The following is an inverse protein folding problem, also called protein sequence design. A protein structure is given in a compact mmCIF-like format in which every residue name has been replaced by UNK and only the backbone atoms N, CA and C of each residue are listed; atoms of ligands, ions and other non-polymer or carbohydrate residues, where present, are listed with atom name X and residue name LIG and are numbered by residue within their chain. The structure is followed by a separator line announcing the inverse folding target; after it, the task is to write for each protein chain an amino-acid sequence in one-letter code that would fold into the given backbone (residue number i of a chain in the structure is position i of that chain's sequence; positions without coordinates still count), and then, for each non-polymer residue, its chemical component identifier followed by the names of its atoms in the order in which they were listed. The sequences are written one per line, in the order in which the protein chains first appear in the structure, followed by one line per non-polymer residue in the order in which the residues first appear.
data_IF_654891331194
#
_entry.id   IF_654891331194
#
_cell.length_a   1.000
_cell.length_b   1.000
_cell.length_c   1.000
_cell.angle_alpha   90.00
_cell.angle_beta   90.00
_cell.angle_gamma   90.00
#
_symmetry.space_group_name_H-M   'P 1'
#
loop_
_entity.id
_entity.type
_entity.pdbx_description
1 polymer ?
#
# COMPACT_ATOMS: atom_id res chain seq x y z
N UNK A 1 -42.72 17.55 5.96
CA UNK A 1 -44.05 17.88 7.16
C UNK A 1 -43.16 18.18 8.33
N UNK A 2 -43.07 19.65 8.73
CA UNK A 2 -42.11 20.34 10.00
C UNK A 2 -42.11 18.82 11.28
N UNK A 3 -41.18 18.54 11.21
CA UNK A 3 -40.60 17.71 13.42
C UNK A 3 -40.73 19.20 14.26
N UNK A 4 -41.87 18.53 14.68
CA UNK A 4 -41.87 19.26 15.63
C UNK A 4 -40.88 18.40 16.68
N UNK A 5 -39.48 18.97 16.70
CA UNK A 5 -38.86 18.58 17.86
C UNK A 5 -38.87 19.17 19.66
N UNK A 6 -39.77 18.14 19.97
CA UNK A 6 -40.05 18.28 21.50
C UNK A 6 -38.95 18.83 22.18
N UNK A 7 -38.62 19.97 22.36
CA UNK A 7 -37.56 20.76 23.06
C UNK A 7 -37.74 20.11 24.53
N UNK A 8 -37.00 18.92 24.51
CA UNK A 8 -36.58 18.59 25.90
C UNK A 8 -35.87 19.09 26.60
N UNK A 9 -35.81 19.68 27.89
CA UNK A 9 -34.80 20.23 28.66
C UNK A 9 -33.85 19.12 28.68
N UNK A 10 -32.53 19.26 28.88
CA UNK A 10 -31.63 18.91 29.24
C UNK A 10 -31.51 17.62 30.50
N UNK A 11 -32.26 18.00 31.42
CA UNK A 11 -32.50 16.93 32.26
C UNK A 11 -33.45 15.80 32.52
N UNK A 12 -34.51 16.00 31.53
CA UNK A 12 -35.61 15.31 31.10
C UNK A 12 -34.68 14.46 30.12
N UNK A 13 -33.69 14.79 28.95
CA UNK A 13 -33.07 14.75 28.08
C UNK A 13 -32.22 13.06 28.47
N UNK A 14 -31.64 13.95 29.74
CA UNK A 14 -30.55 12.67 30.26
C UNK A 14 -31.10 11.62 31.07
N UNK A 15 -32.90 11.71 31.87
CA UNK A 15 -33.13 11.06 32.59
C UNK A 15 -33.75 10.32 31.30
N UNK A 16 -34.23 10.18 30.41
CA UNK A 16 -35.04 9.69 29.28
C UNK A 16 -33.41 8.45 28.62
N UNK A 17 -32.24 9.09 28.26
CA UNK A 17 -31.02 8.54 27.98
C UNK A 17 -31.15 7.46 28.65
N UNK A 18 -30.97 7.80 30.62
CA UNK A 18 -30.78 6.37 31.57
C UNK A 18 -32.19 5.16 31.27
N UNK A 19 -33.03 5.73 31.09
CA UNK A 19 -34.11 4.53 30.82
C UNK A 19 -34.26 3.77 30.07
N UNK A 20 -33.35 4.64 29.07
CA UNK A 20 -33.15 3.53 27.40
C UNK A 20 -31.82 3.11 27.62
N UNK A 21 -31.15 2.73 28.47
CA UNK A 21 -29.98 2.38 28.81
C UNK A 21 -28.87 3.28 27.31
N UNK A 22 -29.04 4.35 27.04
CA UNK A 22 -28.22 4.80 26.30
C UNK A 22 -26.88 5.59 26.76
N UNK A 23 -27.12 6.20 27.98
CA UNK A 23 -26.20 6.56 29.20
C UNK A 23 -25.98 5.52 30.25
N UNK A 24 -24.95 5.69 30.86
CA UNK A 24 -24.93 4.82 32.58
C UNK A 24 -24.51 5.87 33.67
N UNK A 25 -24.62 5.49 34.66
CA UNK A 25 -24.57 6.47 35.76
C UNK A 25 -23.73 5.30 36.19
N UNK A 26 -22.51 6.08 36.71
CA UNK A 26 -21.25 6.01 37.78
C UNK A 26 -21.19 6.70 38.55
N UNK A 27 -20.67 6.41 39.82
CA UNK A 27 -20.02 6.68 40.94
C UNK A 27 -18.50 7.19 40.56
N UNK A 28 -18.16 8.53 41.08
CA UNK A 28 -17.08 8.97 40.38
C UNK A 28 -16.38 8.40 42.02
N UNK A 29 -14.96 7.43 41.75
CA UNK A 29 -14.70 6.89 43.38
C UNK A 29 -13.56 8.30 43.83
N UNK A 30 -12.94 9.23 42.98
CA UNK A 30 -12.46 10.36 43.65
C UNK A 30 -13.36 11.44 44.26
N UNK A 31 -14.72 12.16 44.06
CA UNK A 31 -15.08 12.84 44.53
C UNK A 31 -16.94 12.53 44.63
N UNK A 32 -17.03 11.23 44.62
CA UNK A 32 -18.60 11.15 44.73
C UNK A 32 -19.15 11.37 43.82
N UNK A 33 -19.25 12.23 42.78
CA UNK A 33 -20.62 13.13 41.68
C UNK A 33 -20.47 11.57 40.89
N UNK A 34 -21.81 12.11 40.27
CA UNK A 34 -22.20 11.17 39.64
C UNK A 34 -22.05 11.60 38.02
N UNK A 35 -21.05 10.59 37.31
CA UNK A 35 -20.69 10.85 36.12
C UNK A 35 -21.73 10.48 34.66
N UNK A 36 -22.40 10.49 34.14
CA UNK A 36 -23.06 9.53 32.95
C UNK A 36 -21.81 9.50 31.72
N UNK A 37 -21.68 8.10 31.29
CA UNK A 37 -20.93 7.68 30.47
C UNK A 37 -21.85 7.49 29.57
N UNK A 38 -21.69 7.20 28.13
CA UNK A 38 -22.23 6.21 26.94
C UNK A 38 -22.46 4.75 27.30
N UNK A 39 -23.62 4.26 27.32
CA UNK A 39 -23.13 2.82 26.99
C UNK A 39 -23.06 2.44 25.72
N UNK A 40 -21.32 1.65 26.05
CA UNK A 40 -20.63 1.59 25.07
C UNK A 40 -21.26 0.22 23.97
N UNK A 41 -21.98 -0.62 24.61
CA UNK A 41 -22.72 -1.70 24.02
C UNK A 41 -23.78 -1.16 22.90
N UNK A 42 -24.31 0.01 23.24
CA UNK A 42 -25.66 0.90 22.56
C UNK A 42 -24.71 1.62 21.23
N UNK A 43 -23.42 2.84 21.89
CA UNK A 43 -23.05 2.95 20.80
C UNK A 43 -22.09 2.59 20.01
N UNK A 44 -22.03 1.52 20.40
CA UNK A 44 -21.38 0.15 19.27
C UNK A 44 -21.95 -0.20 18.04
N UNK A 45 -23.65 -0.09 18.19
CA UNK A 45 -24.81 -0.70 16.99
C UNK A 45 -24.35 0.86 16.32
N UNK A 46 -25.12 2.30 17.00
CA UNK A 46 -24.54 3.21 16.53
C UNK A 46 -23.52 3.53 15.82
N UNK A 47 -22.06 3.05 16.06
CA UNK A 47 -21.08 2.94 15.26
C UNK A 47 -21.21 2.19 14.01
N UNK A 48 -21.38 0.97 14.40
CA UNK A 48 -21.81 -0.37 13.18
C UNK A 48 -22.54 0.14 11.77
N UNK A 49 -23.41 1.00 12.24
CA UNK A 49 -24.53 1.28 11.36
C UNK A 49 -23.47 2.98 10.53
N UNK A 50 -23.10 3.79 11.08
CA UNK A 50 -22.59 4.83 10.69
C UNK A 50 -21.08 4.40 9.92
N UNK A 51 -19.79 3.16 10.20
CA UNK A 51 -19.54 2.72 9.19
C UNK A 51 -19.53 2.00 8.12
N UNK A 52 -20.70 1.44 8.38
CA UNK A 52 -21.53 0.70 7.17
C UNK A 52 -22.01 1.68 6.09
N UNK A 53 -22.52 2.37 6.28
CA UNK A 53 -22.80 3.75 5.30
C UNK A 53 -21.99 4.31 4.72
N UNK A 54 -20.81 4.76 5.83
CA UNK A 54 -19.68 5.20 5.13
C UNK A 54 -18.87 4.70 4.31
N UNK A 55 -19.06 3.48 4.54
CA UNK A 55 -17.86 2.54 3.53
C UNK A 55 -19.06 2.24 2.34
N UNK A 56 -19.78 2.32 2.13
CA UNK A 56 -20.99 2.37 0.93
C UNK A 56 -21.20 3.28 0.51
N UNK A 57 -20.88 4.29 0.72
CA UNK A 57 -21.54 5.66 -0.03
C UNK A 57 -19.99 6.17 -0.13
N UNK A 58 -19.03 6.04 0.32
CA UNK A 58 -17.57 6.10 -0.02
C UNK A 58 -17.31 5.00 -1.31
N UNK A 59 -17.39 4.15 -1.13
CA UNK A 59 -17.07 2.77 -2.53
C UNK A 59 -17.89 3.44 -3.57
N UNK A 60 -19.14 3.49 -3.67
CA UNK A 60 -19.71 4.14 -4.74
C UNK A 60 -19.12 5.22 -5.52
N UNK A 61 -18.75 6.36 -4.64
CA UNK A 61 -17.88 7.44 -5.18
C UNK A 61 -16.07 7.13 -5.83
N UNK A 62 -15.47 6.29 -5.12
CA UNK A 62 -14.56 5.52 -5.33
C UNK A 62 -14.48 4.94 -6.78
N UNK A 63 -15.48 3.90 -6.93
CA UNK A 63 -15.69 3.38 -8.01
C UNK A 63 -15.63 4.34 -9.34
N UNK A 64 -16.59 5.37 -9.30
CA UNK A 64 -16.52 6.40 -10.52
C UNK A 64 -15.47 7.05 -10.99
N UNK A 65 -14.94 7.56 -9.87
CA UNK A 65 -14.11 8.11 -9.73
C UNK A 65 -12.64 7.40 -10.52
N UNK A 66 -12.34 6.11 -9.94
CA UNK A 66 -11.47 5.54 -10.99
C UNK A 66 -11.87 5.30 -11.91
N UNK A 67 -13.04 5.06 -12.70
CA UNK A 67 -13.20 4.30 -13.45
C UNK A 67 -13.38 5.46 -14.78
N UNK A 68 -13.51 6.67 -14.32
CA UNK A 68 -13.24 8.64 -14.73
C UNK A 68 -11.69 8.22 -15.03
N UNK A 69 -10.51 7.91 -14.23
CA UNK A 69 -9.39 8.01 -14.01
C UNK A 69 -8.98 7.09 -14.96
N UNK A 70 -9.37 5.62 -15.23
CA UNK A 70 -9.03 4.93 -15.98
C UNK A 70 -9.26 5.20 -17.42
N UNK A 71 -10.52 5.19 -17.95
CA UNK A 71 -10.92 5.85 -19.10
C UNK A 71 -10.02 7.08 -19.87
N UNK A 72 -9.90 8.09 -18.82
CA UNK A 72 -9.05 9.46 -19.19
C UNK A 72 -7.73 8.53 -19.72
N UNK A 73 -6.66 7.30 -18.80
CA UNK A 73 -5.11 6.74 -19.04
C UNK A 73 -5.71 6.34 -20.28
N UNK A 74 -6.90 5.01 -20.89
CA UNK A 74 -6.97 4.82 -21.82
C UNK A 74 -7.19 5.74 -23.01
N UNK A 75 -7.66 6.74 -23.07
CA UNK A 75 -8.18 7.44 -23.96
C UNK A 75 -6.75 8.17 -24.55
N UNK A 76 -5.54 8.57 -23.75
CA UNK A 76 -4.09 9.20 -23.78
C UNK A 76 -2.98 8.04 -23.78
N UNK A 77 -3.12 6.63 -23.86
CA UNK A 77 -2.35 5.83 -23.66
C UNK A 77 -0.96 6.09 -23.96
N UNK A 78 -0.62 7.20 -25.14
CA UNK A 78 0.02 7.38 -26.02
C UNK A 78 0.73 8.60 -25.44
N UNK A 79 0.04 9.43 -24.64
CA UNK A 79 0.69 10.64 -24.30
C UNK A 79 1.25 10.80 -22.58
N UNK A 80 2.57 10.37 -22.35
CA UNK A 80 2.97 10.15 -20.83
C UNK A 80 2.61 11.20 -20.40
N UNK A 81 3.19 12.32 -20.45
CA UNK A 81 2.94 13.77 -19.85
C UNK A 81 1.47 14.08 -19.21
N UNK A 82 0.98 13.95 -20.27
CA UNK A 82 -0.88 14.54 -20.07
C UNK A 82 -1.04 12.89 -18.68
N UNK A 83 -0.74 12.00 -18.99
CA UNK A 83 -1.48 11.14 -17.72
C UNK A 83 -0.51 11.33 -16.82
N UNK A 84 0.68 11.74 -16.80
CA UNK A 84 1.39 11.98 -15.33
C UNK A 84 0.82 13.25 -14.57
N UNK A 85 0.31 14.51 -15.15
CA UNK A 85 0.20 15.47 -14.79
C UNK A 85 -1.39 15.26 -14.41
N UNK A 86 -2.33 14.94 -15.08
CA UNK A 86 -3.58 13.98 -14.68
C UNK A 86 -3.67 13.29 -13.34
N UNK A 87 -3.03 12.08 -13.63
CA UNK A 87 -2.61 11.77 -12.11
C UNK A 87 -2.07 12.44 -10.80
N UNK A 88 -1.18 13.25 -11.21
CA UNK A 88 -0.73 13.85 -9.89
C UNK A 88 -1.76 14.99 -9.42
N UNK A 89 -2.37 15.81 -10.18
CA UNK A 89 -3.45 16.54 -9.98
C UNK A 89 -4.55 15.44 -9.09
N UNK A 90 -4.82 14.34 -9.10
CA UNK A 90 -5.77 13.56 -8.73
C UNK A 90 -5.25 13.18 -7.05
N UNK A 91 -3.60 13.13 -7.39
CA UNK A 91 -2.95 12.43 -6.43
C UNK A 91 -2.73 14.08 -5.15
N UNK A 92 -2.43 15.08 -5.57
CA UNK A 92 -2.54 16.29 -4.73
C UNK A 92 -3.39 16.77 -4.09
N UNK A 93 -4.80 16.72 -4.64
CA UNK A 93 -6.21 16.85 -4.06
C UNK A 93 -6.53 15.75 -2.95
N UNK A 94 -6.51 14.54 -3.32
CA UNK A 94 -6.93 13.36 -1.94
C UNK A 94 -5.68 13.65 -1.18
N UNK A 95 -4.27 13.80 -1.24
CA UNK A 95 -3.43 13.96 -0.28
C UNK A 95 -3.75 14.99 0.22
N UNK A 96 -4.26 16.86 0.07
CA UNK A 96 -4.19 17.28 0.55
C UNK A 96 -5.82 17.71 1.24
N UNK A 97 -6.69 16.55 0.85
CA UNK A 97 -7.88 16.57 1.40
C UNK A 97 -7.60 15.77 2.78
N UNK A 98 -6.75 14.73 3.01
CA UNK A 98 -6.54 13.72 3.62
C UNK A 98 -6.03 14.73 5.27
N UNK A 99 -4.65 15.38 4.52
CA UNK A 99 -3.79 16.09 5.38
C UNK A 99 -4.86 17.17 6.32
N UNK A 100 -5.59 17.49 5.55
CA UNK A 100 -7.00 18.35 6.01
C UNK A 100 -7.44 18.22 7.16
N UNK A 101 -7.79 17.10 7.36
CA UNK A 101 -8.66 16.33 8.22
C UNK A 101 -8.08 15.02 8.72
N UNK A 102 -7.01 15.04 9.16
CA UNK A 102 -5.81 13.82 9.63
C UNK A 102 -6.75 13.43 10.84
N UNK A 103 -6.79 14.64 11.69
CA UNK A 103 -7.49 14.62 13.09
C UNK A 103 -8.58 13.38 13.28
N UNK A 104 -9.69 13.71 12.43
CA UNK A 104 -10.56 12.62 12.42
C UNK A 104 -10.19 11.28 11.85
N UNK A 105 -8.79 11.16 10.88
CA UNK A 105 -8.49 9.95 10.31
C UNK A 105 -7.72 9.18 11.73
N UNK A 106 -7.03 10.02 12.40
CA UNK A 106 -6.67 9.29 13.68
C UNK A 106 -7.70 8.92 14.44
N UNK A 107 -8.47 9.90 15.12
CA UNK A 107 -9.75 9.63 15.87
C UNK A 107 -10.08 8.30 15.59
N UNK A 108 -10.07 8.05 14.56
CA UNK A 108 -11.24 6.79 13.90
C UNK A 108 -10.15 5.39 14.12
N UNK A 109 -8.72 5.62 13.69
CA UNK A 109 -8.06 4.89 14.45
C UNK A 109 -7.74 4.40 15.75
N UNK A 110 -7.84 5.14 16.77
CA UNK A 110 -7.51 5.18 17.93
C UNK A 110 -8.38 3.94 18.13
N UNK A 111 -7.84 3.19 19.32
CA UNK A 111 -8.70 2.27 19.94
C UNK A 111 -9.69 2.86 20.85
N UNK A 112 -9.80 4.12 21.27
CA UNK A 112 -10.65 4.92 21.81
C UNK A 112 -11.69 5.44 20.91
N UNK A 113 -12.09 5.00 19.89
CA UNK A 113 -12.95 5.55 18.52
C UNK A 113 -14.20 5.43 19.32
N UNK A 114 -14.89 4.41 20.24
CA UNK A 114 -15.64 4.29 20.82
C UNK A 114 -16.48 5.56 22.07
N UNK A 115 -15.38 6.32 22.50
CA UNK A 115 -15.61 7.32 23.38
C UNK A 115 -15.18 8.25 22.55
N UNK A 116 -14.58 8.39 21.48
CA UNK A 116 -14.15 9.73 20.58
C UNK A 116 -15.65 10.30 19.67
N UNK A 117 -16.31 8.91 19.03
CA UNK A 117 -16.91 9.19 18.51
C UNK A 117 -18.39 9.74 19.00
N UNK A 118 -18.67 9.61 20.10
CA UNK A 118 -20.11 10.30 21.13
C UNK A 118 -19.86 11.65 21.11
N UNK A 119 -18.66 11.84 20.93
CA UNK A 119 -18.08 13.79 20.61
C UNK A 119 -17.96 14.59 19.64
N UNK A 120 -18.69 13.88 18.82
CA UNK A 120 -19.20 14.05 17.37
C UNK A 120 -20.99 14.84 17.13
N UNK A 121 -21.18 13.87 18.35
CA UNK A 121 -22.92 14.39 18.29
C UNK A 121 -23.07 14.91 19.57
N UNK A 122 -24.24 15.77 19.42
CA UNK A 122 -24.69 16.25 20.59
C UNK A 122 -25.74 15.13 21.58
N UNK A 123 -25.92 15.00 22.92
CA UNK A 123 -27.07 14.14 23.53
C UNK A 123 -27.95 13.72 22.93
N UNK A 124 -28.48 14.81 22.53
CA UNK A 124 -29.93 14.91 21.58
C UNK A 124 -29.53 14.48 20.17
N UNK A 125 -28.64 14.57 19.82
CA UNK A 125 -28.75 13.54 18.54
C UNK A 125 -28.50 12.33 18.81
N UNK A 126 -27.97 11.27 19.88
CA UNK A 126 -27.63 10.65 19.91
C UNK A 126 -29.09 10.18 20.58
N UNK A 127 -29.53 10.50 21.28
CA UNK A 127 -31.36 10.27 21.58
C UNK A 127 -32.27 9.69 20.21
N UNK A 128 -32.39 10.99 19.43
CA UNK A 128 -33.11 10.85 17.83
C UNK A 128 -32.17 9.78 17.15
N UNK A 129 -31.18 9.81 17.34
CA UNK A 129 -30.90 8.35 16.57
C UNK A 129 -31.29 7.14 17.10
N UNK A 130 -31.72 6.67 18.24
CA UNK A 130 -32.21 5.66 19.06
C UNK A 130 -33.77 5.96 18.98
N UNK A 131 -34.21 6.86 18.57
CA UNK A 131 -35.65 7.15 18.72
C UNK A 131 -36.41 7.30 17.20
N UNK A 132 -35.32 7.15 16.10
CA UNK A 132 -35.70 7.57 14.83
C UNK A 132 -36.73 6.57 14.43
N UNK A 133 -37.35 7.28 13.64
CA UNK A 133 -38.70 6.48 12.67
C UNK A 133 -38.04 6.49 11.55
N UNK A 134 -37.33 7.22 11.13
CA UNK A 134 -36.03 6.81 9.71
C UNK A 134 -34.94 6.41 9.81
N UNK A 135 -34.57 5.86 8.76
CA UNK A 135 -33.55 4.72 8.30
C UNK A 135 -32.44 5.53 8.72
N UNK A 136 -31.28 4.82 9.14
CA UNK A 136 -29.90 5.35 9.52
C UNK A 136 -29.16 6.32 8.37
N UNK A 137 -29.34 5.89 7.17
CA UNK A 137 -28.60 6.84 6.42
C UNK A 137 -29.41 8.12 6.10
N UNK A 138 -30.85 8.07 6.25
CA UNK A 138 -31.13 9.34 6.09
C UNK A 138 -30.67 10.33 7.45
N UNK A 139 -30.57 9.61 8.72
CA UNK A 139 -30.41 10.49 10.06
C UNK A 139 -28.61 11.11 9.89
N UNK A 140 -27.58 9.92 9.52
CA UNK A 140 -26.01 10.36 9.57
C UNK A 140 -26.04 11.58 8.35
N UNK A 141 -27.25 11.56 6.99
CA UNK A 141 -26.68 12.47 6.00
C UNK A 141 -26.61 14.04 6.86
N UNK A 142 -27.54 14.23 7.41
CA UNK A 142 -27.63 15.52 8.17
C UNK A 142 -26.46 15.91 8.57
N UNK A 143 -25.28 15.35 9.05
CA UNK A 143 -24.90 15.81 9.76
C UNK A 143 -22.85 15.95 9.25
N UNK A 144 -22.57 17.03 9.06
CA UNK A 144 -20.85 17.10 8.51
C UNK A 144 -19.82 15.65 8.91
N UNK A 145 -19.83 15.44 10.12
CA UNK A 145 -18.67 14.45 10.35
C UNK A 145 -19.36 13.39 9.05
N UNK A 146 -20.43 13.24 9.05
CA UNK A 146 -20.76 11.76 7.95
C UNK A 146 -19.99 12.48 6.59
N UNK A 147 -20.26 13.24 6.26
CA UNK A 147 -19.72 13.09 4.65
C UNK A 147 -18.37 13.92 4.60
N UNK A 148 -17.68 14.25 6.04
CA UNK A 148 -16.34 14.23 6.03
C UNK A 148 -15.87 13.13 6.20
N UNK A 149 -16.49 12.30 6.86
CA UNK A 149 -16.07 10.75 6.83
C UNK A 149 -15.89 9.59 5.36
N UNK A 150 -17.45 10.45 4.85
CA UNK A 150 -17.14 9.33 3.74
C UNK A 150 -16.28 9.97 2.40
N UNK A 151 -15.81 11.23 2.30
CA UNK A 151 -15.07 11.76 1.60
C UNK A 151 -13.62 12.07 2.06
N UNK A 152 -12.68 11.40 3.60
CA UNK A 152 -11.81 10.94 4.18
C UNK A 152 -11.94 9.59 3.39
N UNK A 153 -13.07 9.01 3.55
CA UNK A 153 -12.83 7.35 3.21
C UNK A 153 -12.32 6.86 1.57
N UNK A 154 -13.38 7.74 1.33
CA UNK A 154 -13.02 8.19 -0.42
C UNK A 154 -11.85 8.36 -1.10
N UNK A 155 -11.21 9.66 -0.48
CA UNK A 155 -9.48 10.09 -0.79
C UNK A 155 -8.53 8.53 -0.11
N UNK A 156 -8.99 8.10 0.67
CA UNK A 156 -8.14 6.96 1.55
C UNK A 156 -7.98 5.86 0.34
N UNK A 157 -8.90 5.40 -0.17
CA UNK A 157 -9.39 4.23 -1.11
C UNK A 157 -8.91 5.03 -2.33
N UNK A 158 -9.04 5.95 -2.69
CA UNK A 158 -8.45 6.57 -4.72
C UNK A 158 -7.14 6.87 -3.87
N UNK A 159 -6.53 6.72 -3.20
CA UNK A 159 -5.18 7.33 -2.99
C UNK A 159 -4.14 5.60 -2.80
N UNK A 160 -5.10 4.88 -2.17
CA UNK A 160 -4.55 3.40 -2.60
C UNK A 160 -4.46 2.63 -4.19
N UNK A 161 -5.86 3.06 -5.07
CA UNK A 161 -5.56 3.15 -5.95
C UNK A 161 -4.57 3.78 -6.90
N UNK A 162 -4.38 5.14 -6.68
CA UNK A 162 -2.94 6.11 -7.11
C UNK A 162 -2.05 5.76 -7.07
N UNK A 163 -1.92 5.25 -5.86
CA UNK A 163 -0.29 4.17 -5.72
C UNK A 163 -0.70 3.08 -6.19
N UNK A 164 -1.31 2.51 -6.66
CA UNK A 164 -1.32 1.49 -7.38
C UNK A 164 -1.10 1.72 -9.12
N UNK A 165 -1.80 2.17 -9.78
CA UNK A 165 -1.57 3.13 -10.78
C UNK A 165 -0.29 3.59 -10.74
N UNK A 166 0.38 4.79 -9.74
CA UNK A 166 1.39 5.12 -9.51
C UNK A 166 1.66 4.37 -8.96
N UNK A 167 2.14 2.69 -9.09
CA UNK A 167 3.63 2.05 -8.66
C UNK A 167 4.39 3.28 -9.33
N UNK A 168 4.84 4.10 -8.38
CA UNK A 168 5.54 5.16 -8.50
C UNK A 168 7.27 5.05 -9.36
N UNK A 169 6.77 5.01 -10.40
CA UNK A 169 7.81 6.16 -11.27
C UNK A 169 7.85 7.40 -10.60
N UNK A 170 8.36 7.58 -9.18
CA UNK A 170 8.73 8.20 -8.77
C UNK A 170 9.98 8.20 -10.00
N UNK A 171 10.81 9.26 -10.41
CA UNK A 171 11.86 9.28 -10.75
C UNK A 171 12.39 9.50 -9.45
N UNK A 172 12.88 8.56 -8.86
CA UNK A 172 14.27 8.34 -8.22
C UNK A 172 15.12 8.89 -9.07
N UNK A 173 15.62 9.96 -9.08
CA UNK A 173 16.65 10.42 -9.81
C UNK A 173 17.90 9.75 -9.12
N UNK A 174 18.17 8.90 -8.56
CA UNK A 174 18.67 7.75 -8.46
C UNK A 174 18.78 6.04 -8.19
N UNK A 175 19.27 5.48 -9.53
CA UNK A 175 19.11 3.98 -9.34
C UNK A 175 18.44 3.68 -11.19
N UNK A 176 18.67 4.29 -11.81
CA UNK A 176 18.46 3.77 -13.49
C UNK A 176 20.00 3.19 -13.89
N UNK A 177 20.51 3.20 -13.07
CA UNK A 177 22.26 2.98 -13.14
C UNK A 177 21.93 1.50 -12.34
N UNK A 178 21.14 0.75 -11.56
CA UNK A 178 21.54 -0.42 -11.60
C UNK A 178 20.47 -1.49 -12.29
N UNK A 179 21.55 -2.16 -13.12
CA UNK A 179 21.12 -3.26 -13.58
C UNK A 179 20.33 -4.41 -12.79
N UNK A 180 18.92 -4.83 -13.03
CA UNK A 180 18.30 -6.17 -12.33
C UNK A 180 19.28 -7.13 -12.23
N UNK A 181 18.62 -7.71 -10.75
CA UNK A 181 19.69 -9.03 -10.38
C UNK A 181 19.62 -10.26 -11.67
N UNK A 182 20.20 -10.41 -11.54
CA UNK A 182 20.82 -11.19 -12.83
C UNK A 182 20.31 -13.13 -12.22
N UNK A 183 19.41 -13.63 -12.79
CA UNK A 183 18.68 -14.73 -12.33
C UNK A 183 19.27 -15.64 -12.92
N UNK A 184 20.12 -15.49 -14.29
CA UNK A 184 20.72 -16.65 -15.11
C UNK A 184 21.78 -16.59 -14.91
N UNK A 185 22.33 -18.28 -14.62
CA UNK A 185 23.26 -18.65 -14.69
C UNK A 185 24.16 -18.68 -15.10
N UNK A 186 24.03 -18.96 -16.52
CA UNK A 186 25.02 -18.76 -18.20
C UNK A 186 25.63 -17.25 -18.32
N UNK A 187 24.96 -16.29 -17.59
CA UNK A 187 24.92 -14.49 -17.64
C UNK A 187 25.85 -14.37 -16.57
N UNK A 188 25.40 -14.54 -15.37
CA UNK A 188 26.55 -14.98 -14.28
C UNK A 188 27.80 -15.21 -14.81
N UNK A 189 27.84 -16.50 -15.58
CA UNK A 189 29.41 -17.35 -15.92
C UNK A 189 30.16 -16.22 -17.11
N UNK A 190 29.35 -15.70 -17.92
CA UNK A 190 29.97 -14.97 -19.26
C UNK A 190 30.65 -13.93 -18.55
N UNK A 191 29.99 -12.93 -17.62
CA UNK A 191 30.10 -11.67 -16.91
C UNK A 191 31.53 -12.37 -16.24
N UNK A 192 31.62 -13.94 -15.33
CA UNK A 192 33.00 -13.75 -14.96
C UNK A 192 34.01 -14.20 -15.46
N UNK A 193 33.90 -14.55 -16.80
CA UNK A 193 34.93 -15.25 -17.62
C UNK A 193 35.63 -13.73 -18.13
N UNK A 194 34.60 -13.08 -19.09
CA UNK A 194 34.79 -11.65 -19.36
C UNK A 194 35.96 -10.72 -18.18
N UNK A 195 35.39 -10.67 -17.18
CA UNK A 195 36.46 -10.36 -16.18
C UNK A 195 37.74 -11.04 -15.75
N UNK A 196 37.93 -12.06 -16.02
CA UNK A 196 39.25 -13.25 -16.25
C UNK A 196 38.83 -13.96 -15.03
N UNK A 197 38.31 -14.09 -14.43
CA UNK A 197 37.81 -14.51 -13.14
C UNK A 197 38.23 -16.13 -13.50
N UNK A 198 37.35 -16.74 -14.43
CA UNK A 198 37.43 -18.02 -14.41
C UNK A 198 39.58 -18.21 -14.65
N UNK A 199 39.81 -17.60 -15.24
CA UNK A 199 41.63 -17.84 -15.79
C UNK A 199 42.29 -17.57 -14.44
N UNK A 200 41.72 -16.68 -13.77
CA UNK A 200 42.14 -16.29 -12.56
C UNK A 200 41.85 -17.31 -11.18
N UNK A 201 40.90 -18.08 -11.37
CA UNK A 201 40.73 -19.01 -10.31
C UNK A 201 41.37 -20.87 -10.67
N UNK A 202 41.30 -20.37 -11.97
CA UNK A 202 42.32 -22.02 -12.46
C UNK A 202 43.67 -22.13 -12.38
N UNK A 203 44.38 -20.78 -12.13
CA UNK A 203 45.56 -20.72 -11.86
C UNK A 203 45.78 -20.76 -9.75
N UNK A 204 45.22 -20.61 -9.51
CA UNK A 204 44.74 -20.54 -7.33
C UNK A 204 44.44 -21.79 -6.95
N UNK A 205 43.86 -22.42 -8.18
CA UNK A 205 43.40 -24.17 -7.41
C UNK A 205 43.97 -25.14 -8.10
N UNK A 206 44.77 -25.44 -7.27
CA UNK A 206 46.10 -26.41 -7.81
C UNK A 206 45.46 -27.55 -8.05
N UNK A 207 44.71 -28.56 -7.36
CA UNK A 207 43.67 -29.80 -7.40
C UNK A 207 42.82 -29.93 -7.17
N UNK A 208 42.33 -30.95 -8.67
CA UNK A 208 40.91 -31.37 -9.13
C UNK A 208 40.39 -29.52 -9.97
N UNK A 209 41.00 -28.76 -10.56
CA UNK A 209 41.11 -27.40 -11.00
C UNK A 209 39.40 -27.41 -11.44
N UNK A 210 38.75 -28.09 -12.31
CA UNK A 210 37.49 -27.59 -12.67
C UNK A 210 36.56 -28.64 -11.77
N UNK A 211 36.46 -29.42 -11.14
CA UNK A 211 35.65 -29.42 -10.21
C UNK A 211 35.22 -28.82 -9.00
N UNK A 212 36.36 -28.53 -8.49
CA UNK A 212 36.00 -27.75 -7.47
C UNK A 212 35.92 -26.21 -8.08
N UNK A 213 36.26 -25.60 -8.95
CA UNK A 213 35.70 -24.24 -9.82
C UNK A 213 34.75 -24.12 -9.73
N UNK A 214 33.92 -25.46 -9.96
CA UNK A 214 32.54 -25.37 -10.15
C UNK A 214 31.49 -25.30 -8.95
N UNK A 215 32.28 -26.52 -8.11
CA UNK A 215 31.67 -25.91 -6.90
C UNK A 215 31.63 -25.17 -6.03
N UNK A 216 32.68 -24.25 -6.31
CA UNK A 216 32.91 -22.77 -6.00
C UNK A 216 31.77 -21.89 -6.46
N UNK A 217 31.90 -21.92 -7.61
CA UNK A 217 30.96 -21.01 -8.71
C UNK A 217 29.57 -21.51 -8.11
N UNK A 218 29.38 -22.40 -7.80
CA UNK A 218 27.81 -22.76 -7.23
C UNK A 218 27.11 -22.17 -6.17
N UNK A 219 28.69 -22.01 -4.84
CA UNK A 219 28.36 -21.62 -4.13
C UNK A 219 27.95 -19.74 -4.00
N UNK A 220 29.29 -19.18 -4.85
CA UNK A 220 29.29 -17.52 -5.23
C UNK A 220 27.59 -17.14 -5.95
N UNK A 221 27.74 -18.42 -6.48
CA UNK A 221 26.61 -17.41 -7.67
C UNK A 221 24.82 -17.85 -6.92
N UNK A 222 25.02 -17.88 -5.89
CA UNK A 222 24.00 -18.54 -4.95
C UNK A 222 23.41 -20.00 -5.85
N UNK A 223 23.72 -20.83 -6.39
CA UNK A 223 23.00 -22.10 -7.11
C UNK A 223 22.50 -23.15 -5.90
N UNK A 224 22.13 -24.19 -6.62
CA UNK A 224 21.35 -25.13 -5.70
C UNK A 224 22.69 -25.96 -5.52
N UNK A 225 23.28 -26.47 -4.23
CA UNK A 225 24.50 -27.08 -4.29
C UNK A 225 24.36 -28.42 -5.16
N UNK A 226 23.44 -29.18 -5.48
CA UNK A 226 23.30 -30.04 -6.51
C UNK A 226 23.08 -29.80 -8.33
N UNK A 227 23.29 -28.66 -8.29
CA UNK A 227 23.85 -28.36 -9.67
C UNK A 227 25.15 -27.86 -10.07
N UNK A 228 25.70 -28.68 -9.09
CA UNK A 228 27.60 -27.97 -9.70
C UNK A 228 27.69 -28.58 -10.23
N UNK A 229 27.51 -29.92 -10.93
CA UNK A 229 27.59 -30.52 -12.10
C UNK A 229 27.68 -30.33 -13.72
N UNK A 230 26.16 -29.24 -13.37
CA UNK A 230 25.54 -28.71 -14.49
C UNK A 230 26.67 -27.25 -14.57
N UNK A 231 26.73 -27.00 -13.60
CA UNK A 231 28.37 -25.96 -13.97
C UNK A 231 29.66 -26.18 -13.96
N UNK A 232 30.04 -27.39 -14.12
CA UNK A 232 31.09 -28.63 -14.52
C UNK A 232 31.04 -28.66 -15.82
N UNK A 233 29.74 -29.01 -16.40
CA UNK A 233 29.94 -29.58 -17.45
C UNK A 233 29.78 -27.92 -18.47
N UNK A 234 28.94 -26.84 -18.29
CA UNK A 234 29.33 -25.54 -18.78
C UNK A 234 30.70 -25.04 -19.31
N UNK A 235 31.36 -25.06 -17.80
CA UNK A 235 32.73 -24.91 -17.52
C UNK A 235 33.69 -25.58 -19.09
N UNK A 236 33.42 -26.91 -18.90
CA UNK A 236 34.42 -28.01 -19.95
C UNK A 236 33.73 -27.79 -21.87
N UNK A 237 32.89 -27.08 -21.62
CA UNK A 237 32.17 -26.68 -22.67
C UNK A 237 32.39 -24.86 -22.75
N UNK A 238 33.60 -24.19 -21.96
CA UNK A 238 33.96 -23.12 -22.25
C UNK A 238 34.85 -23.00 -23.33
N UNK A 239 34.53 -21.95 -24.31
CA UNK A 239 35.46 -22.04 -25.65
C UNK A 239 34.96 -23.30 -26.97
N UNK A 240 33.84 -23.58 -26.75
CA UNK A 240 33.67 -25.29 -27.73
C UNK A 240 32.32 -24.27 -28.43
N UNK A 241 32.47 -24.11 -30.02
CA UNK A 241 31.38 -23.39 -30.74
C UNK A 241 30.14 -24.45 -30.95
N UNK A 242 29.38 -24.10 -29.76
CA UNK A 242 28.18 -24.73 -29.57
C UNK A 242 27.67 -24.49 -28.69
N UNK A 243 26.04 -24.77 -28.91
CA UNK A 243 24.45 -24.25 -28.52
C UNK A 243 24.62 -24.17 -27.06
N UNK A 244 25.66 -25.61 -26.59
CA UNK A 244 25.49 -25.43 -25.07
C UNK A 244 27.18 -24.30 -24.09
N UNK A 245 27.30 -23.76 -25.01
CA UNK A 245 28.24 -22.66 -24.83
C UNK A 245 27.66 -21.58 -23.90
N UNK A 246 28.86 -21.04 -23.05
CA UNK A 246 28.01 -20.01 -21.94
C UNK A 246 28.32 -18.67 -22.67
N UNK A 247 29.59 -18.82 -23.40
CA UNK A 247 30.23 -17.74 -24.60
C UNK A 247 29.24 -17.15 -25.61
N UNK A 248 27.52 -17.23 -25.59
CA UNK A 248 27.13 -16.65 -26.95
C UNK A 248 27.28 -15.59 -27.22
N UNK A 249 26.81 -15.47 -28.54
CA UNK A 249 26.02 -13.89 -28.93
C UNK A 249 25.49 -12.94 -28.29
N UNK A 250 24.80 -13.54 -27.72
CA UNK A 250 23.43 -13.36 -26.60
C UNK A 250 23.79 -12.86 -25.30
N UNK A 251 24.38 -13.80 -24.79
CA UNK A 251 24.88 -13.66 -23.68
C UNK A 251 26.31 -12.65 -23.42
N UNK A 252 27.16 -12.59 -24.13
CA UNK A 252 28.14 -11.73 -24.44
C UNK A 252 27.58 -10.61 -24.53
N UNK A 253 26.59 -10.34 -25.88
CA UNK A 253 26.54 -8.45 -25.95
C UNK A 253 25.59 -8.20 -24.32
N UNK A 254 24.50 -8.89 -23.93
CA UNK A 254 24.00 -8.58 -22.85
C UNK A 254 24.90 -8.80 -21.45
N UNK A 255 26.05 -9.54 -20.91
CA UNK A 255 27.19 -9.23 -20.40
C UNK A 255 28.03 -7.26 -20.62
N UNK A 256 28.34 -7.30 -21.67
CA UNK A 256 28.96 -6.46 -21.90
C UNK A 256 27.67 -5.26 -21.96
N UNK A 257 26.58 -5.00 -22.11
CA UNK A 257 25.56 -3.90 -21.84
C UNK A 257 25.66 -3.87 -20.09
N UNK A 258 25.70 -4.90 -19.31
CA UNK A 258 25.64 -4.86 -17.95
C UNK A 258 26.89 -3.85 -17.74
N UNK A 259 28.32 -4.51 -18.07
CA UNK A 259 29.36 -4.23 -17.93
C UNK A 259 29.84 -3.00 -18.12
N UNK A 260 28.86 -1.94 -19.44
CA UNK A 260 29.14 -0.58 -19.89
C UNK A 260 28.76 0.21 -18.52
N UNK A 261 27.15 -0.24 -18.32
CA UNK A 261 26.71 0.71 -17.40
C UNK A 261 27.79 0.98 -16.03
N UNK A 262 28.18 -0.29 -15.66
CA UNK A 262 29.25 0.50 -14.24
C UNK A 262 30.53 0.99 -15.14
N UNK A 263 30.88 1.38 -16.57
CA UNK A 263 32.26 1.96 -16.66
C UNK A 263 32.77 1.07 -17.07
N UNK A 264 32.64 -0.39 -16.81
CA UNK A 264 33.57 -1.37 -17.48
C UNK A 264 33.89 -1.63 -18.62
N UNK A 265 35.08 -1.26 -19.32
CA UNK A 265 35.38 -1.08 -20.88
C UNK A 265 36.24 -2.47 -20.50
N UNK A 266 36.00 -3.61 -21.33
CA UNK A 266 36.98 -4.84 -21.32
C UNK A 266 37.08 -4.76 -23.12
N UNK A 267 38.43 -4.54 -23.10
CA UNK A 267 39.38 -4.32 -24.72
C UNK A 267 38.29 -5.45 -25.34
N UNK A 268 37.96 -5.85 -26.59
CA UNK A 268 37.75 -6.97 -27.35
C UNK A 268 39.20 -7.34 -27.35
N UNK A 269 39.61 -8.33 -27.21
CA UNK A 269 40.54 -9.36 -27.63
C UNK A 269 40.56 -10.34 -28.87
#
# INVERSE_FOLDING_TARGET
MADQSIKLSRAELEELCLKQNIIIEREDPFNNTKIFLPNIEKINKMIREFDFLVDGSSRWKSVNAISTIERFLYENENNVDVKSQYLATFYSNASMYIENHRSLLDDKRSENWKYLFVNYFKLDDIYHYFNKKASASTFFKEYAIYNDMVELTYNVKLMEYLRAQVELEIPVDDDTDMPGKIDEINLKMAILHELGFIEKLSSIIPDNTLPNMAKFLTVICNEDPTSWRDILQKLKNLNLENDKDILTELNLNRAHEIMRVFGIDIEKK
#
